data_IF_882178977105
#
_entry.id   IF_882178977105
#
_cell.length_a   1.000
_cell.length_b   1.000
_cell.length_c   1.000
_cell.angle_alpha   90.00
_cell.angle_beta   90.00
_cell.angle_gamma   90.00
#
_symmetry.space_group_name_H-M   'P 1'
#
loop_
_entity.id
_entity.type
_entity.pdbx_description
1 polymer ?
#
# COMPACT_ATOMS: atom_id res chain seq x y z
N UNK A 1 7.39 -5.74 -12.28
CA UNK A 1 6.43 -6.09 -11.47
C UNK A 1 4.98 -5.05 -11.80
N UNK A 2 3.95 -6.09 -11.92
CA UNK A 2 3.01 -5.19 -12.49
C UNK A 2 2.71 -4.17 -12.05
N UNK A 3 2.94 -3.66 -10.26
CA UNK A 3 2.47 -2.57 -9.40
C UNK A 3 3.61 -1.73 -10.39
N UNK A 4 4.67 -1.85 -10.86
CA UNK A 4 5.61 -0.37 -11.29
C UNK A 4 4.61 0.28 -12.59
N UNK A 5 3.85 -0.85 -13.43
CA UNK A 5 3.18 -0.15 -14.35
C UNK A 5 2.23 0.79 -14.44
N UNK A 6 1.74 1.16 -13.16
CA UNK A 6 0.75 2.29 -13.06
C UNK A 6 0.92 3.23 -13.66
N UNK A 7 2.86 3.77 -13.41
CA UNK A 7 3.15 4.91 -13.43
C UNK A 7 3.73 5.47 -14.54
N UNK A 8 3.35 4.42 -15.70
CA UNK A 8 3.79 4.46 -17.07
C UNK A 8 2.36 5.46 -17.52
N UNK A 9 1.38 4.41 -17.16
CA UNK A 9 0.28 4.57 -17.34
C UNK A 9 -0.40 6.09 -16.61
N UNK A 10 -0.06 6.77 -15.89
CA UNK A 10 -0.51 7.72 -15.14
C UNK A 10 1.07 8.63 -14.64
N UNK A 11 0.77 9.42 -15.81
CA UNK A 11 2.35 10.24 -16.07
C UNK A 11 2.14 11.32 -14.88
N UNK A 12 3.37 11.49 -14.35
CA UNK A 12 3.08 12.29 -12.50
C UNK A 12 2.58 12.27 -11.70
N UNK A 13 2.41 10.84 -11.56
CA UNK A 13 2.03 9.83 -10.22
C UNK A 13 3.32 9.63 -9.89
N UNK A 14 3.61 10.09 -8.72
CA UNK A 14 4.97 10.02 -7.77
C UNK A 14 5.21 8.85 -6.59
N UNK A 15 3.90 8.50 -6.10
CA UNK A 15 3.34 7.61 -5.03
C UNK A 15 2.10 6.94 -4.96
N UNK A 16 2.42 5.75 -4.98
CA UNK A 16 1.31 4.66 -5.02
C UNK A 16 1.29 4.60 -3.29
N UNK A 17 -0.42 4.06 -2.76
CA UNK A 17 -0.46 4.06 -1.62
C UNK A 17 -1.64 2.97 -1.21
N UNK A 18 -1.36 2.13 -0.29
CA UNK A 18 -2.05 0.81 0.08
C UNK A 18 -2.60 0.64 1.21
N UNK A 19 -3.68 0.83 1.81
CA UNK A 19 -3.88 0.80 3.25
C UNK A 19 -4.94 -0.96 3.50
N UNK A 20 -4.55 -1.42 3.94
CA UNK A 20 -5.33 -2.74 4.87
C UNK A 20 -5.45 -2.72 6.50
N UNK A 21 -6.24 -3.23 6.56
CA UNK A 21 -6.63 -3.70 8.17
C UNK A 21 -5.11 -4.84 8.86
N UNK A 22 -5.15 -3.77 9.79
CA UNK A 22 -3.53 -4.57 10.89
C UNK A 22 -3.93 -5.97 11.11
N UNK A 23 -5.53 -6.69 11.20
CA UNK A 23 -5.63 -7.73 11.49
C UNK A 23 -5.23 -8.72 10.13
N UNK A 24 -5.48 -8.12 8.99
CA UNK A 24 -4.80 -8.94 7.39
C UNK A 24 -3.86 -8.90 7.37
N UNK A 25 -3.47 -9.68 8.03
CA UNK A 25 -1.77 -10.64 7.55
C UNK A 25 -1.59 -10.98 6.33
N UNK A 26 -2.68 -11.60 5.89
CA UNK A 26 -2.58 -11.77 4.57
C UNK A 26 -2.13 -10.83 3.05
N UNK A 27 -3.23 -10.13 3.42
CA UNK A 27 -3.39 -8.96 2.60
C UNK A 27 -1.23 -8.16 2.99
N UNK A 28 -1.30 -7.46 3.65
CA UNK A 28 0.20 -7.34 4.55
C UNK A 28 1.11 -7.78 3.65
N UNK A 29 1.43 -9.56 3.51
CA UNK A 29 2.59 -10.36 2.61
C UNK A 29 2.54 -10.35 1.18
N UNK A 30 1.16 -9.60 0.79
CA UNK A 30 1.09 -9.18 -0.57
C UNK A 30 1.72 -8.03 -0.86
N UNK A 31 1.32 -7.04 -0.11
CA UNK A 31 1.87 -5.94 -0.75
C UNK A 31 3.31 -5.59 -0.55
N UNK A 32 3.90 -6.53 0.64
CA UNK A 32 5.60 -6.65 0.67
C UNK A 32 5.56 -7.13 -0.49
N UNK A 33 5.34 -8.65 -0.68
CA UNK A 33 5.47 -9.37 -1.95
C UNK A 33 5.79 -8.36 -2.99
N UNK A 34 4.73 -7.63 -3.47
CA UNK A 34 4.84 -6.81 -4.13
C UNK A 34 5.89 -5.15 -4.39
N UNK A 35 6.53 -5.39 -3.65
CA UNK A 35 7.71 -4.76 -3.16
C UNK A 35 6.89 -3.04 -2.68
N UNK A 36 5.80 -2.75 -1.98
CA UNK A 36 5.43 -1.82 -1.01
C UNK A 36 6.35 -1.91 0.45
N UNK A 37 6.18 -0.55 0.59
CA UNK A 37 7.13 -0.22 1.99
C UNK A 37 6.01 0.04 3.18
N UNK A 38 5.93 -0.39 4.41
CA UNK A 38 5.37 -0.21 5.20
C UNK A 38 5.39 0.66 5.78
N UNK A 39 4.98 2.03 6.21
CA UNK A 39 5.04 3.52 6.83
C UNK A 39 4.87 3.55 7.88
N UNK A 40 3.52 3.07 8.51
CA UNK A 40 2.96 3.20 9.38
C UNK A 40 1.60 2.80 9.70
N UNK A 41 1.04 2.96 11.22
CA UNK A 41 -0.49 2.33 11.48
C UNK A 41 -1.01 3.97 12.02
N UNK A 42 -2.12 3.67 10.95
CA UNK A 42 -3.00 4.79 11.12
C UNK A 42 -4.39 4.35 12.41
N UNK A 43 -4.29 5.01 13.46
CA UNK A 43 -5.39 4.28 15.05
C UNK A 43 -6.82 5.16 14.45
N UNK A 44 -7.30 3.81 14.51
CA UNK A 44 -9.07 3.93 14.21
C UNK A 44 -9.16 5.02 12.76
N UNK A 45 -8.58 4.27 11.83
CA UNK A 45 -8.86 4.83 10.40
C UNK A 45 -9.85 4.17 9.50
N UNK A 46 -10.70 2.86 10.15
CA UNK A 46 -11.37 2.15 9.05
C UNK A 46 -12.46 2.40 9.97
N UNK A 47 -13.10 2.72 9.32
CA UNK A 47 -14.55 2.83 10.21
C UNK A 47 -15.22 1.56 10.47
N UNK A 48 -16.02 1.64 11.52
CA UNK A 48 -16.71 -0.02 12.25
C UNK A 48 -18.05 0.28 11.65
N UNK A 49 -18.50 -1.13 11.31
CA UNK A 49 -19.92 -0.86 10.91
C UNK A 49 -20.85 -1.54 12.09
N UNK A 50 -22.04 -1.24 12.28
CA UNK A 50 -22.66 -2.08 12.97
C UNK A 50 -22.48 -2.08 14.19
N UNK A 51 -21.61 -1.22 15.35
CA UNK A 51 -21.49 -1.00 16.49
C UNK A 51 -19.91 -1.79 16.90
N UNK A 52 -19.65 -2.26 15.91
CA UNK A 52 -18.41 -2.66 15.88
C UNK A 52 -17.20 -1.07 16.01
N UNK A 53 -16.20 -1.72 16.90
CA UNK A 53 -15.20 -0.33 17.09
C UNK A 53 -14.31 -0.07 15.63
N UNK A 54 -13.81 1.20 15.46
CA UNK A 54 -13.19 1.65 14.33
C UNK A 54 -11.78 0.95 14.87
N UNK A 55 -11.18 0.24 13.65
CA UNK A 55 -9.95 -0.39 13.42
C UNK A 55 -8.87 0.13 12.59
N UNK A 56 -7.39 -0.15 13.15
CA UNK A 56 -6.50 0.22 13.10
C UNK A 56 -5.93 -0.23 11.80
N UNK A 57 -5.81 0.85 10.89
CA UNK A 57 -4.72 0.02 9.56
C UNK A 57 -3.17 0.60 9.42
N UNK A 58 -2.97 -0.12 8.48
CA UNK A 58 -1.24 -0.12 7.91
C UNK A 58 -1.11 0.51 6.58
N UNK A 59 -0.10 1.42 6.51
CA UNK A 59 -0.62 2.44 5.20
C UNK A 59 0.77 1.75 4.74
N UNK A 60 0.91 1.26 3.54
CA UNK A 60 2.22 0.97 2.61
C UNK A 60 2.05 2.17 1.68
N UNK A 61 3.60 2.28 0.83
CA UNK A 61 3.82 2.58 -0.45
C UNK A 61 4.68 2.01 -0.90
N UNK A 62 4.53 3.03 -2.38
CA UNK A 62 5.25 2.24 -3.43
C UNK A 62 5.88 3.71 -4.45
N UNK A 63 7.11 4.19 -4.32
CA UNK A 63 7.50 5.51 -5.01
C UNK A 63 8.25 5.22 -6.44
N UNK A 64 7.76 5.84 -7.49
CA UNK A 64 8.19 6.25 -8.67
C UNK A 64 9.68 5.53 -8.73
N UNK A 65 10.37 6.30 -8.03
CA UNK A 65 11.49 6.09 -7.65
C UNK A 65 12.09 4.07 -7.12
N UNK A 66 11.10 3.71 -6.50
CA UNK A 66 11.71 2.60 -6.02
C UNK A 66 11.72 1.16 -7.31
N UNK A 67 11.38 2.02 -8.48
CA UNK A 67 11.55 1.10 -9.54
C UNK A 67 13.29 0.59 -9.53
N UNK A 68 13.13 -0.83 -10.06
CA UNK A 68 14.38 -1.57 -10.92
C UNK A 68 15.08 -0.63 -11.76
N UNK A 69 15.77 -0.55 -11.93
CA UNK A 69 16.36 0.33 -13.28
C UNK A 69 16.04 -0.71 -14.31
N UNK A 70 15.29 0.37 -15.19
CA UNK A 70 14.70 -0.55 -16.50
C UNK A 70 16.81 -0.73 -17.01
N UNK A 71 16.69 -2.27 -17.44
CA UNK A 71 17.90 -2.85 -18.17
C UNK A 71 17.54 -2.67 -19.67
N UNK A 72 18.70 -2.33 -20.11
CA UNK A 72 18.66 -1.72 -21.79
C UNK A 72 18.55 -3.09 -22.49
#
# INVERSE_FOLDING_TARGET
>A
MVVGRVFDDLPGLERLEAVTDVENVRSQRVLEKAGFQREGVLRRYIAGRGGCPARDAVIYSFLSSDRPPVRP
#
